data_IF_112468733386
#
_entry.id   IF_112468733386
#
_cell.length_a   1.000
_cell.length_b   1.000
_cell.length_c   1.000
_cell.angle_alpha   90.00
_cell.angle_beta   90.00
_cell.angle_gamma   90.00
#
_symmetry.space_group_name_H-M   'P 1'
#
loop_
_entity.id
_entity.type
_entity.pdbx_description
1 polymer ?
#
# COMPACT_ATOMS: atom_id res chain seq x y z
N UNK A 1 12.28 -13.55 -15.78
CA UNK A 1 11.97 -11.71 -15.41
C UNK A 1 10.67 -11.26 -16.09
N UNK A 2 10.24 -11.52 -16.66
CA UNK A 2 9.49 -11.26 -17.67
C UNK A 2 8.45 -11.13 -16.85
N UNK A 3 7.61 -12.45 -16.74
CA UNK A 3 6.85 -13.08 -15.56
C UNK A 3 6.62 -11.64 -14.08
N UNK A 4 8.02 -11.61 -13.67
CA UNK A 4 8.01 -10.57 -12.59
C UNK A 4 7.39 -9.05 -13.19
N UNK A 5 8.01 -8.50 -14.04
CA UNK A 5 7.63 -7.60 -14.72
C UNK A 5 6.06 -6.84 -15.25
N UNK A 6 5.83 -8.18 -15.64
CA UNK A 6 4.62 -8.32 -15.91
C UNK A 6 3.30 -8.22 -15.17
N UNK A 7 3.91 -8.71 -13.67
CA UNK A 7 3.09 -8.79 -12.08
C UNK A 7 2.94 -7.66 -11.95
N UNK A 8 4.54 -6.77 -11.76
CA UNK A 8 4.75 -5.67 -10.93
C UNK A 8 3.95 -4.76 -11.86
N UNK A 9 3.38 -4.37 -13.25
CA UNK A 9 2.76 -3.48 -14.21
C UNK A 9 1.11 -3.90 -13.13
N UNK A 10 1.00 -4.89 -13.92
CA UNK A 10 -0.53 -4.96 -12.93
C UNK A 10 -0.57 -5.11 -11.54
N UNK A 11 0.15 -5.15 -10.30
CA UNK A 11 0.11 -4.37 -9.30
C UNK A 11 -0.11 -2.81 -9.36
N UNK A 12 0.98 -2.21 -9.71
CA UNK A 12 0.99 -0.47 -10.29
C UNK A 12 -0.59 0.04 -10.50
N UNK A 13 -0.83 -0.85 -11.50
CA UNK A 13 -2.37 -0.56 -12.09
C UNK A 13 -3.38 -0.73 -10.66
N UNK A 14 -3.07 -1.46 -9.92
CA UNK A 14 -4.01 -1.89 -8.96
C UNK A 14 -3.70 -0.58 -7.84
N UNK A 15 -2.12 -0.66 -7.60
CA UNK A 15 -2.06 0.41 -6.56
C UNK A 15 -2.98 1.74 -7.11
N UNK A 16 -2.79 2.16 -8.47
CA UNK A 16 -2.81 3.40 -9.11
C UNK A 16 -4.56 3.19 -8.65
N UNK A 17 -5.57 2.62 -9.11
CA UNK A 17 -6.76 2.40 -8.65
C UNK A 17 -7.46 2.62 -7.46
N UNK A 18 -6.54 1.80 -6.59
CA UNK A 18 -6.91 2.21 -4.90
C UNK A 18 -6.31 3.66 -4.60
N UNK A 19 -5.38 4.12 -4.63
CA UNK A 19 -4.53 5.25 -4.77
C UNK A 19 -5.38 6.57 -5.43
N UNK A 20 -6.12 6.34 -6.37
CA UNK A 20 -6.51 7.51 -7.27
C UNK A 20 -8.07 7.98 -6.70
N UNK A 21 -8.73 6.23 -6.19
CA UNK A 21 -9.82 6.91 -5.46
C UNK A 21 -9.70 6.77 -3.95
N UNK A 22 -8.57 6.78 -3.49
CA UNK A 22 -8.35 7.30 -2.17
C UNK A 22 -8.21 9.11 -1.92
N UNK A 23 -7.52 8.83 -3.13
CA UNK A 23 -6.84 10.55 -3.07
C UNK A 23 -8.60 11.11 -3.36
N UNK A 24 -9.28 10.81 -4.50
CA UNK A 24 -10.54 11.12 -4.84
C UNK A 24 -11.64 11.82 -3.34
N UNK A 25 -11.53 10.30 -2.29
CA UNK A 25 -12.39 10.49 -1.44
C UNK A 25 -11.46 11.42 -0.19
N UNK A 26 -10.54 11.38 -0.40
CA UNK A 26 -9.85 12.47 1.02
C UNK A 26 -9.82 13.49 0.39
N UNK A 27 -10.02 14.34 -0.79
CA UNK A 27 -10.43 15.14 -1.29
C UNK A 27 -11.49 16.06 -0.89
N UNK A 28 -12.65 15.01 -0.93
CA UNK A 28 -14.19 14.82 -0.53
C UNK A 28 -14.33 15.19 0.69
N UNK A 29 -13.07 14.30 1.76
CA UNK A 29 -13.25 14.31 2.77
C UNK A 29 -13.03 15.47 3.29
N UNK A 30 -11.82 16.19 2.99
CA UNK A 30 -10.99 17.11 3.33
C UNK A 30 -11.81 18.38 3.04
N UNK A 31 -12.43 18.34 2.01
CA UNK A 31 -12.67 19.87 1.58
C UNK A 31 -14.21 19.87 1.26
N UNK A 32 -15.26 19.03 1.25
CA UNK A 32 -16.10 19.17 1.17
C UNK A 32 -17.00 19.23 2.64
N UNK A 33 -16.67 18.07 3.11
CA UNK A 33 -16.87 17.22 4.92
C UNK A 33 -16.14 17.92 5.73
N UNK A 34 -14.83 18.63 5.78
CA UNK A 34 -13.97 19.79 6.15
C UNK A 34 -13.78 18.96 7.39
N UNK A 35 -13.13 17.32 7.03
CA UNK A 35 -12.62 16.68 7.88
C UNK A 35 -11.55 15.81 7.86
N UNK A 36 -10.51 15.99 8.74
CA UNK A 36 -9.40 16.36 9.09
C UNK A 36 -8.24 15.30 8.47
N UNK A 37 -9.20 13.61 8.37
CA UNK A 37 -8.80 12.68 7.72
C UNK A 37 -9.31 12.47 6.28
N UNK A 38 -9.47 13.77 5.64
CA UNK A 38 -9.07 13.86 3.80
C UNK A 38 -7.81 13.94 3.80
N UNK A 39 -7.11 14.73 5.02
CA UNK A 39 -5.79 15.23 4.53
C UNK A 39 -4.56 14.14 4.67
N UNK A 40 -4.83 13.12 5.39
CA UNK A 40 -4.13 12.04 5.49
C UNK A 40 -4.42 10.99 4.83
N UNK A 41 -5.66 10.97 4.22
CA UNK A 41 -6.29 9.85 3.22
C UNK A 41 -5.83 10.67 1.71
N UNK A 42 -5.53 11.72 1.59
CA UNK A 42 -5.13 12.11 0.60
C UNK A 42 -3.62 12.36 0.39
N UNK A 43 -2.51 12.83 1.45
CA UNK A 43 -2.09 12.32 1.42
C UNK A 43 -1.08 11.46 1.09
N UNK A 44 -1.33 9.91 1.87
CA UNK A 44 -0.74 8.99 1.35
C UNK A 44 -1.39 8.25 0.35
N UNK A 45 -2.22 8.50 -0.56
CA UNK A 45 -2.68 8.22 -1.67
C UNK A 45 -1.59 8.97 -2.71
N UNK A 46 -1.49 10.13 -2.19
CA UNK A 46 -0.40 11.06 -3.51
C UNK A 46 1.09 10.54 -3.46
N UNK A 47 1.49 10.12 -2.21
CA UNK A 47 2.75 8.98 -1.62
C UNK A 47 2.83 7.93 -2.65
N UNK A 48 1.80 7.17 -2.29
CA UNK A 48 1.34 5.93 -3.61
C UNK A 48 1.41 5.95 -4.89
N UNK A 49 0.75 6.78 -5.44
CA UNK A 49 0.71 7.52 -6.99
C UNK A 49 1.91 8.19 -7.24
N UNK A 50 2.90 8.80 -6.17
CA UNK A 50 4.58 8.85 -6.96
C UNK A 50 5.22 7.76 -6.43
N UNK A 51 5.00 6.65 -6.18
CA UNK A 51 5.12 5.39 -6.14
C UNK A 51 5.22 4.65 -7.41
N UNK A 52 3.60 4.85 -7.75
CA UNK A 52 3.52 4.29 -9.09
C UNK A 52 4.21 5.07 -10.06
N UNK A 53 4.30 6.17 -10.23
CA UNK A 53 5.17 6.91 -10.98
C UNK A 53 6.29 6.68 -11.56
N UNK A 54 7.30 6.57 -10.67
CA UNK A 54 8.71 6.34 -10.07
C UNK A 54 8.67 5.05 -10.79
N UNK A 55 7.85 4.02 -10.18
CA UNK A 55 8.09 2.64 -10.44
C UNK A 55 7.99 2.37 -11.95
N UNK A 56 6.78 3.08 -12.13
CA UNK A 56 6.33 2.89 -14.33
C UNK A 56 7.43 3.10 -15.00
N UNK A 57 8.30 3.96 -14.74
CA UNK A 57 9.72 3.95 -15.49
C UNK A 57 11.02 3.41 -15.23
N UNK A 58 10.55 2.92 -13.88
CA UNK A 58 11.90 2.13 -13.32
C UNK A 58 12.15 0.77 -14.32
N UNK A 59 13.25 0.40 -14.03
CA UNK A 59 13.70 -0.83 -14.52
C UNK A 59 13.21 -2.21 -13.65
N UNK A 60 12.84 -3.21 -14.38
CA UNK A 60 12.87 -4.42 -13.24
C UNK A 60 13.84 -4.74 -12.38
N UNK A 61 13.55 -5.20 -11.02
CA UNK A 61 13.97 -5.64 -9.89
C UNK A 61 15.66 -6.13 -10.61
N UNK A 62 16.63 -5.65 -9.71
CA UNK A 62 18.02 -6.45 -10.43
C UNK A 62 18.24 -7.69 -9.84
N UNK A 63 17.67 -8.18 -8.76
CA UNK A 63 17.21 -9.58 -8.60
C UNK A 63 15.97 -10.36 -8.10
N UNK A 64 15.58 -11.36 -8.49
CA UNK A 64 14.51 -11.95 -7.97
C UNK A 64 14.55 -12.23 -6.36
N UNK A 65 15.34 -12.70 -5.44
CA UNK A 65 15.84 -12.60 -4.32
C UNK A 65 15.21 -11.14 -3.70
N UNK A 66 16.18 -9.83 -4.13
CA UNK A 66 15.94 -8.73 -3.42
C UNK A 66 14.97 -8.31 -3.74
N UNK A 67 14.02 -9.02 -4.88
CA UNK A 67 12.91 -7.92 -5.04
C UNK A 67 11.48 -8.74 -3.76
N UNK A 68 11.75 -9.67 -3.78
CA UNK A 68 10.95 -10.81 -2.82
C UNK A 68 11.61 -10.34 -1.42
N UNK A 69 13.18 -9.86 -0.91
CA UNK A 69 12.86 -9.33 0.26
C UNK A 69 12.22 -8.14 0.34
N UNK A 70 12.35 -6.89 -0.55
CA UNK A 70 12.00 -5.94 -0.24
C UNK A 70 10.56 -6.35 -0.02
N UNK A 71 9.54 -6.59 -1.22
CA UNK A 71 7.83 -6.94 -0.46
C UNK A 71 8.06 -7.48 0.64
N UNK A 72 8.82 -8.66 1.12
CA UNK A 72 8.70 -9.03 2.32
C UNK A 72 8.50 -7.90 3.60
N UNK A 73 9.67 -7.19 3.47
CA UNK A 73 9.65 -5.83 4.21
C UNK A 73 8.29 -5.36 4.17
N UNK A 74 7.85 -4.78 2.81
CA UNK A 74 6.79 -3.89 3.09
C UNK A 74 5.51 -4.49 3.83
N UNK A 75 5.74 -5.97 3.35
CA UNK A 75 4.73 -6.80 4.20
C UNK A 75 4.84 -6.60 5.25
N UNK A 76 6.14 -6.48 6.28
CA UNK A 76 6.35 -6.28 8.16
C UNK A 76 5.99 -5.36 8.11
N UNK A 77 6.41 -3.90 7.45
CA UNK A 77 5.99 -2.43 7.79
C UNK A 77 4.00 -2.48 7.51
N UNK A 78 3.09 -2.97 6.61
CA UNK A 78 2.09 -2.68 6.45
C UNK A 78 1.63 -3.34 7.61
N UNK A 79 1.62 -4.24 8.41
CA UNK A 79 1.29 -5.10 9.38
C UNK A 79 1.60 -4.19 10.72
N UNK A 80 2.63 -3.56 10.77
CA UNK A 80 3.06 -2.77 11.77
C UNK A 80 2.44 -1.31 11.64
N UNK A 81 1.88 -1.00 10.55
CA UNK A 81 1.19 0.29 10.68
C UNK A 81 -0.65 -0.21 11.25
N UNK A 82 -0.69 -1.53 10.52
CA UNK A 82 -2.05 -2.14 11.21
C UNK A 82 -2.22 -1.92 12.52
N UNK A 83 -1.42 -2.69 13.32
CA UNK A 83 -0.84 -2.69 14.57
C UNK A 83 -1.05 -1.90 15.28
N UNK A 84 0.05 -0.76 14.64
CA UNK A 84 -0.12 0.73 15.89
C UNK A 84 -1.24 1.62 15.47
N UNK A 85 -2.09 1.48 13.90
CA UNK A 85 -3.71 2.21 14.13
C UNK A 85 -4.36 1.32 15.03
N UNK A 86 -4.44 -0.30 14.87
CA UNK A 86 -5.41 -1.00 16.34
C UNK A 86 -4.81 -0.56 17.39
N UNK A 87 -3.70 -0.47 17.96
CA UNK A 87 -3.03 0.24 18.92
C UNK A 87 -3.59 1.59 19.63
N UNK A 88 -3.72 2.35 18.74
CA UNK A 88 -4.23 3.60 18.60
C UNK A 88 -5.74 3.71 18.68
N UNK A 89 -6.58 2.81 18.24
CA UNK A 89 -8.09 2.75 18.41
C UNK A 89 -8.50 1.88 19.82
N UNK A 90 -7.48 1.36 20.13
CA UNK A 90 -7.82 0.44 21.94
C UNK A 90 -7.49 1.21 23.15
N UNK A 91 -6.26 2.04 22.54
CA UNK A 91 -5.96 2.53 23.76
C UNK A 91 -6.07 3.89 24.10
N UNK A 92 -7.16 4.79 23.27
CA UNK A 92 -7.63 6.21 23.47
C UNK A 92 -8.70 6.18 23.73
N UNK A 93 -9.28 7.47 24.52
CA UNK A 93 -10.40 8.04 24.52
C UNK A 93 -10.54 9.22 24.00
N UNK A 94 -9.68 10.21 23.40
CA UNK A 94 -9.65 10.60 22.81
C UNK A 94 -10.07 10.66 21.15
N UNK A 95 -10.75 10.95 20.65
CA UNK A 95 -11.10 11.10 19.46
C UNK A 95 -10.43 10.99 17.68
N UNK A 96 -9.81 12.14 18.53
CA UNK A 96 -9.09 12.62 17.03
C UNK A 96 -7.95 11.49 17.02
N UNK A 97 -7.28 10.58 17.85
CA UNK A 97 -5.84 9.73 18.11
C UNK A 97 -6.94 8.38 17.52
N UNK A 98 -8.22 8.29 17.92
CA UNK A 98 -9.04 7.00 17.72
C UNK A 98 -9.27 6.94 15.96
N UNK A 99 -9.81 8.12 15.19
CA UNK A 99 -10.12 8.69 14.31
C UNK A 99 -8.91 8.29 13.18
N UNK A 100 -7.49 8.77 14.02
CA UNK A 100 -5.96 8.61 13.42
C UNK A 100 -6.24 6.75 13.23
N UNK A 101 -6.15 6.12 13.74
CA UNK A 101 -5.93 4.65 14.42
C UNK A 101 -7.19 4.24 13.02
N UNK A 102 -7.75 4.38 12.64
CA UNK A 102 -8.98 3.98 11.74
C UNK A 102 -8.48 4.06 10.65
N UNK A 103 -7.83 5.48 10.73
CA UNK A 103 -7.39 5.81 9.00
C UNK A 103 -6.53 4.50 8.61
N UNK A 104 -5.72 4.62 9.69
CA UNK A 104 -4.18 3.74 9.04
C UNK A 104 -4.57 2.55 8.57
N UNK A 105 -5.23 2.18 9.67
CA UNK A 105 -5.76 0.43 9.47
C UNK A 105 -6.40 -0.14 7.91
N UNK A 106 -7.42 0.88 7.52
CA UNK A 106 -7.91 0.28 6.27
C UNK A 106 -7.03 0.49 5.18
N UNK A 107 -6.04 1.65 5.05
CA UNK A 107 -4.75 2.26 4.42
C UNK A 107 -3.92 0.65 4.16
N UNK A 108 -3.37 0.35 5.38
CA UNK A 108 -2.43 -0.31 5.82
C UNK A 108 -3.14 -2.07 5.32
N UNK A 109 -4.21 -1.79 5.31
CA UNK A 109 -4.91 -3.81 5.18
C UNK A 109 -4.72 -3.35 3.76
N UNK A 110 -5.31 -2.38 2.88
CA UNK A 110 -5.27 -2.34 1.30
C UNK A 110 -3.82 -2.88 0.90
N UNK A 111 -2.85 -2.08 1.29
CA UNK A 111 -1.55 -2.00 1.08
C UNK A 111 -0.70 -3.74 1.19
N UNK A 112 -1.38 -3.99 2.32
CA UNK A 112 -0.91 -5.45 2.61
C UNK A 112 -1.26 -6.61 1.79
N UNK A 113 -3.02 -6.37 1.34
CA UNK A 113 -3.75 -6.97 0.31
C UNK A 113 -3.17 -7.18 -0.86
N UNK A 114 -2.47 -5.84 -1.54
CA UNK A 114 -2.05 -5.81 -2.96
C UNK A 114 -0.35 -6.41 -3.00
N UNK A 115 0.02 -6.08 -1.90
CA UNK A 115 1.62 -6.32 -2.13
C UNK A 115 1.76 -7.72 -1.19
N UNK A 116 0.89 -8.09 -1.19
CA UNK A 116 0.33 -10.16 -1.04
C UNK A 116 0.17 -11.14 -2.00
N UNK A 117 -0.83 -10.10 -3.03
CA UNK A 117 -1.02 -10.72 -4.23
C UNK A 117 0.25 -10.32 -4.69
N UNK A 118 0.96 -9.54 -5.43
CA UNK A 118 2.27 -9.47 -6.01
C UNK A 118 2.99 -10.66 -5.43
N UNK A 119 3.55 -10.92 -4.22
CA UNK A 119 4.10 -12.03 -3.52
C UNK A 119 3.55 -13.16 -3.90
N UNK A 120 2.68 -13.35 -3.88
CA UNK A 120 2.08 -14.77 -4.17
C UNK A 120 2.30 -15.27 -5.70
N UNK A 121 1.91 -13.96 -6.08
CA UNK A 121 2.06 -14.19 -8.27
C UNK A 121 3.16 -14.13 -8.68
N UNK A 122 4.63 -13.67 -8.01
CA UNK A 122 6.25 -13.75 -8.31
C UNK A 122 6.85 -14.97 -7.38
N UNK A 123 5.72 -16.17 -6.91
CA UNK A 123 6.81 -16.93 -6.04
C UNK A 123 7.51 -18.07 -7.08
N UNK A 124 8.68 -18.48 -6.21
CA UNK A 124 9.06 -19.60 -7.37
C UNK A 124 8.40 -20.89 -8.19
N UNK A 125 7.41 -21.44 -7.32
CA UNK A 125 6.60 -22.25 -8.11
C UNK A 125 5.57 -21.62 -8.97
N UNK A 126 5.71 -20.41 -9.59
CA UNK A 126 4.75 -19.62 -10.04
C UNK A 126 5.76 -19.36 -11.85
N UNK A 127 6.85 -18.88 -11.01
CA UNK A 127 7.82 -18.49 -12.16
C UNK A 127 9.07 -19.31 -12.90
N UNK A 128 8.99 -20.64 -11.80
CA UNK A 128 9.78 -22.07 -12.20
C UNK A 128 11.82 -21.31 -12.65
N UNK A 129 11.67 -20.55 -11.12
CA UNK A 129 12.87 -20.84 -10.91
C UNK A 129 12.76 -21.69 -9.64
N UNK A 130 14.41 -22.66 -9.60
CA UNK A 130 14.22 -23.39 -8.55
C UNK A 130 14.59 -22.51 -6.68
N UNK A 131 13.70 -22.88 -5.95
CA UNK A 131 13.21 -22.59 -4.47
C UNK A 131 14.87 -22.28 -3.59
#
# INVERSE_FOLDING_TARGET
MEVVARELKAHLRRLALWSGSSLAAGIILLFALRSSVGGMTAGWALVNLAIVAFSWKGKPPASYQKFREFLAFNQGLNIMYIAVGLTLVLSTEYRDVWVTGMEIMPQGLALLVLDGILMRKTSPSRVGEPG
#
